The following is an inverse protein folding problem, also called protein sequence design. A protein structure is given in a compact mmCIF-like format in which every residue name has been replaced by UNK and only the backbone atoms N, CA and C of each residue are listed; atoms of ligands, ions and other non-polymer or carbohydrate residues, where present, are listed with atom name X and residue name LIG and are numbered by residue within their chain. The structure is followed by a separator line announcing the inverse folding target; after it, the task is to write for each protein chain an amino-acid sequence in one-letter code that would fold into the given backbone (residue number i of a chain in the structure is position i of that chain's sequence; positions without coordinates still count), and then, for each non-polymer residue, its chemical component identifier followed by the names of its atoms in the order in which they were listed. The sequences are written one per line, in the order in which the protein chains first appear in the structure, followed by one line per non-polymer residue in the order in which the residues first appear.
data_IF_899153585458
#
_entry.id   IF_899153585458
#
_cell.length_a   1.000
_cell.length_b   1.000
_cell.length_c   1.000
_cell.angle_alpha   90.00
_cell.angle_beta   90.00
_cell.angle_gamma   90.00
#
_symmetry.space_group_name_H-M   'P 1'
#
loop_
_entity.id
_entity.type
_entity.pdbx_description
1 polymer ?
#
# COMPACT_ATOMS: atom_id res chain seq x y z
N UNK A 1 -12.37 -9.43 3.31
CA UNK A 1 -10.85 -8.11 3.01
C UNK A 1 -10.84 -8.03 1.91
N UNK A 2 -10.03 -6.92 1.54
CA UNK A 2 -9.50 -6.92 -0.18
C UNK A 2 -8.04 -7.51 -0.37
N UNK A 3 -7.03 -7.58 0.20
CA UNK A 3 -5.93 -7.81 0.47
C UNK A 3 -5.95 -9.64 0.80
N UNK A 4 -5.72 -10.49 0.00
CA UNK A 4 -5.88 -11.82 -0.08
C UNK A 4 -4.23 -12.29 -0.66
N UNK A 5 -3.68 -12.23 -1.29
CA UNK A 5 -2.89 -12.48 -2.23
C UNK A 5 -1.15 -11.89 -1.71
N UNK A 6 -1.59 -11.37 -1.09
CA UNK A 6 0.36 -11.07 -0.57
C UNK A 6 1.57 -10.31 -1.82
N UNK A 7 0.58 -9.68 -2.32
CA UNK A 7 1.14 -9.26 -4.13
C UNK A 7 1.44 -7.52 -4.40
N UNK A 8 -0.16 -7.16 -3.13
CA UNK A 8 -0.74 -5.86 -4.26
C UNK A 8 0.74 -4.60 -4.17
N UNK A 9 0.81 -4.40 -2.76
CA UNK A 9 2.04 -3.59 -3.08
C UNK A 9 3.60 -3.31 -3.78
N UNK A 10 3.57 -4.85 -3.62
CA UNK A 10 5.29 -4.93 -5.43
C UNK A 10 4.69 -4.82 -6.32
N UNK A 11 3.72 -5.54 -7.20
CA UNK A 11 3.26 -5.60 -8.29
C UNK A 11 3.04 -3.72 -8.38
N UNK A 12 2.08 -3.40 -7.67
CA UNK A 12 1.73 -1.95 -8.00
C UNK A 12 3.06 -1.12 -8.33
N UNK A 13 3.61 -1.32 -6.86
CA UNK A 13 4.86 -0.10 -7.04
C UNK A 13 5.47 -0.28 -8.11
N UNK A 14 5.78 -1.65 -8.04
CA UNK A 14 6.77 -1.75 -9.13
C UNK A 14 6.77 -1.35 -10.66
N UNK A 15 5.11 -1.57 -10.97
CA UNK A 15 4.47 -0.90 -12.11
C UNK A 15 4.56 0.52 -12.25
N UNK A 16 4.42 1.52 -11.31
CA UNK A 16 4.87 3.04 -11.59
C UNK A 16 5.87 3.41 -11.46
N UNK A 17 7.24 2.66 -10.11
CA UNK A 17 8.21 3.46 -10.30
C UNK A 17 9.15 2.15 -9.99
N UNK A 18 10.74 3.15 -10.34
CA UNK A 18 11.55 1.65 -10.22
C UNK A 18 11.51 0.97 -9.08
N UNK A 19 11.66 1.99 -7.92
CA UNK A 19 12.03 2.33 -6.43
C UNK A 19 11.12 2.64 -5.83
N UNK A 20 10.84 2.09 -3.97
CA UNK A 20 10.04 2.71 -3.11
C UNK A 20 10.33 2.75 -2.06
N UNK A 21 10.13 3.64 -1.32
CA UNK A 21 10.61 3.62 0.06
C UNK A 21 9.24 3.87 0.64
N UNK A 22 9.23 3.04 1.83
CA UNK A 22 8.48 2.73 2.84
C UNK A 22 8.56 3.18 4.67
N UNK A 23 7.91 4.40 5.20
CA UNK A 23 8.23 4.42 6.36
C UNK A 23 6.75 3.78 7.16
N UNK A 24 6.59 3.29 8.52
CA UNK A 24 5.52 3.18 8.94
C UNK A 24 6.21 2.99 10.36
N UNK A 25 4.73 3.84 11.14
CA UNK A 25 4.83 3.91 12.83
C UNK A 25 4.08 3.06 13.05
N UNK A 26 3.98 2.10 14.28
CA UNK A 26 2.93 1.59 14.86
C UNK A 26 3.58 1.63 16.11
N UNK A 27 2.84 1.87 17.37
CA UNK A 27 3.52 2.08 19.43
C UNK A 27 4.62 2.69 19.09
N UNK A 28 5.78 2.15 19.97
CA UNK A 28 6.80 2.68 19.94
C UNK A 28 7.81 2.38 19.05
N UNK A 29 7.49 1.88 17.63
CA UNK A 29 8.46 1.23 16.52
C UNK A 29 8.03 2.35 15.52
N UNK A 30 9.27 2.70 14.35
CA UNK A 30 9.56 3.21 13.37
C UNK A 30 9.92 2.60 12.76
N UNK A 31 9.84 1.94 11.28
CA UNK A 31 10.47 1.28 10.48
C UNK A 31 10.49 1.71 9.23
N UNK A 32 11.73 1.83 8.66
CA UNK A 32 11.75 1.91 6.95
C UNK A 32 11.51 1.02 6.40
N UNK A 33 11.43 0.28 5.24
CA UNK A 33 11.66 -0.69 4.27
C UNK A 33 12.25 0.46 3.02
N UNK A 34 13.24 -0.35 2.25
CA UNK A 34 13.76 0.24 1.45
C UNK A 34 13.90 -0.40 -0.59
N UNK A 35 12.71 -0.98 -0.93
CA UNK A 35 12.85 -2.30 -2.16
C UNK A 35 13.37 -0.93 -3.37
N UNK A 36 14.36 -1.16 -3.92
CA UNK A 36 15.15 -0.64 -4.76
C UNK A 36 15.72 -1.69 -6.06
N UNK A 37 15.08 -1.62 -7.16
CA UNK A 37 15.77 -2.26 -8.40
C UNK A 37 17.17 -1.29 -8.64
N UNK A 38 16.86 -0.38 -8.46
CA UNK A 38 18.41 0.60 -8.74
C UNK A 38 19.89 -0.03 -7.73
N UNK A 39 19.20 0.00 -6.61
CA UNK A 39 20.36 -0.94 -5.50
C UNK A 39 20.81 -2.27 -6.27
N UNK A 40 19.71 -3.19 -6.17
CA UNK A 40 20.36 -4.48 -6.61
C UNK A 40 20.76 -4.55 -8.09
N UNK A 41 20.47 -3.88 -9.21
CA UNK A 41 21.30 -3.89 -10.17
C UNK A 41 22.39 -3.65 -10.54
N UNK A 42 22.68 -1.52 -9.80
CA UNK A 42 24.20 -0.82 -9.70
C UNK A 42 25.16 -2.00 -8.83
N UNK A 43 24.60 -3.01 -7.87
CA UNK A 43 25.35 -3.62 -6.69
C UNK A 43 25.94 -5.19 -7.39
N UNK A 44 24.73 -5.58 -8.71
CA UNK A 44 25.06 -6.46 -8.97
C UNK A 44 24.29 -8.14 -8.32
N UNK A 45 23.60 -7.57 -7.82
CA UNK A 45 22.94 -8.71 -6.67
C UNK A 45 21.95 -9.54 -7.32
N UNK A 46 21.90 -10.82 -7.09
CA UNK A 46 21.40 -11.84 -8.12
C UNK A 46 19.92 -12.01 -7.17
N UNK A 47 19.62 -11.55 -6.14
CA UNK A 47 18.77 -11.57 -5.07
C UNK A 47 18.13 -10.21 -4.64
N UNK A 48 17.22 -10.49 -4.24
CA UNK A 48 15.91 -8.96 -3.63
C UNK A 48 16.67 -8.83 -2.21
N UNK A 49 17.53 -7.75 -2.38
CA UNK A 49 18.09 -7.75 -0.84
C UNK A 49 16.66 -6.35 -0.26
N UNK A 50 16.62 -6.40 1.02
CA UNK A 50 15.77 -5.29 1.12
C UNK A 50 16.20 -4.71 2.50
N UNK A 51 16.88 -3.84 2.34
CA UNK A 51 16.84 -2.62 3.90
C UNK A 51 15.72 -2.37 4.99
N UNK A 52 15.72 -2.97 6.40
CA UNK A 52 14.45 -2.74 7.25
C UNK A 52 15.22 -1.94 8.35
N UNK A 53 15.66 -0.93 8.50
CA UNK A 53 16.18 -0.68 9.88
C UNK A 53 14.95 0.00 10.84
N UNK A 54 14.67 -0.36 11.71
CA UNK A 54 13.92 0.32 12.69
C UNK A 54 14.49 0.98 13.74
N UNK A 55 13.44 2.07 14.44
CA UNK A 55 14.05 3.22 15.60
C UNK A 55 12.42 2.93 16.60
N UNK A 56 13.18 3.62 17.92
CA UNK A 56 11.94 3.46 19.22
C UNK A 56 11.51 5.54 18.62
N UNK A 57 10.54 4.99 18.50
CA UNK A 57 9.86 6.23 18.47
C UNK A 57 10.00 7.37 19.47
N UNK A 58 9.97 7.06 20.73
CA UNK A 58 10.07 7.68 21.96
C UNK A 58 11.85 7.91 21.94
N UNK A 59 12.88 7.45 21.56
CA UNK A 59 14.10 8.17 21.88
C UNK A 59 14.87 8.39 20.57
N UNK A 60 14.11 7.67 19.40
CA UNK A 60 14.70 7.86 17.90
C UNK A 60 16.32 7.20 17.78
N UNK A 61 16.47 6.54 18.58
CA UNK A 61 17.39 4.89 19.24
C UNK A 61 16.78 4.12 17.72
N UNK A 62 18.03 3.56 17.31
CA UNK A 62 18.07 2.39 15.99
C UNK A 62 17.45 1.41 17.43
N UNK A 63 16.46 0.42 16.80
CA UNK A 63 16.25 -0.67 17.64
C UNK A 63 16.74 -1.96 16.81
N UNK A 64 18.35 -2.65 16.88
CA UNK A 64 18.76 -3.30 16.86
C UNK A 64 19.73 -3.95 17.97
N UNK A 65 19.98 -5.17 17.47
CA UNK A 65 21.20 -6.36 17.85
C UNK A 65 22.20 -6.24 17.67
N UNK A 66 22.50 -5.80 16.09
CA UNK A 66 23.68 -6.07 15.32
C UNK A 66 23.68 -4.23 14.74
N UNK A 67 24.50 -3.37 15.22
CA UNK A 67 24.81 -1.97 14.76
C UNK A 67 25.69 -2.15 13.64
N UNK A 68 26.55 -3.23 13.11
CA UNK A 68 26.84 -3.17 11.99
C UNK A 68 26.13 -3.22 10.79
N UNK A 69 25.06 -4.29 11.10
CA UNK A 69 24.16 -4.20 10.01
C UNK A 69 23.31 -3.30 9.81
N UNK A 70 22.73 -2.46 10.89
CA UNK A 70 21.95 -1.09 10.81
C UNK A 70 22.73 0.07 9.94
N UNK A 71 24.11 -0.09 10.50
CA UNK A 71 24.85 0.79 9.43
C UNK A 71 25.01 0.61 8.13
N UNK A 72 24.93 -0.35 8.00
CA UNK A 72 25.24 -1.14 6.24
C UNK A 72 23.62 -0.54 5.77
N UNK A 73 22.71 -1.01 6.30
CA UNK A 73 21.08 -0.83 6.04
C UNK A 73 20.80 0.79 5.74
N UNK A 74 21.66 1.24 6.43
CA UNK A 74 21.47 2.94 6.65
C UNK A 74 22.10 3.48 5.52
N UNK A 75 23.72 3.08 5.57
CA UNK A 75 24.20 4.03 4.51
C UNK A 75 23.89 3.25 2.56
N UNK A 76 23.11 1.70 2.69
CA UNK A 76 21.91 2.03 1.59
C UNK A 76 21.25 2.79 1.20
N UNK A 77 20.40 3.43 2.54
CA UNK A 77 19.03 4.30 2.14
C UNK A 77 19.72 5.59 1.68
N UNK A 78 21.01 5.98 2.39
CA UNK A 78 21.29 6.93 2.29
C UNK A 78 22.21 7.33 0.40
N UNK A 79 22.28 5.66 0.02
CA UNK A 79 23.17 6.63 -1.14
C UNK A 79 22.15 5.91 -2.48
N UNK A 80 20.72 5.22 -1.93
CA UNK A 80 19.62 5.04 -3.04
C UNK A 80 18.58 5.47 -2.84
N UNK A 81 18.20 5.91 -1.86
CA UNK A 81 16.69 6.96 -1.48
C UNK A 81 16.96 7.97 -1.67
N UNK A 82 15.62 8.67 -2.38
CA UNK A 82 15.64 10.01 -2.21
C UNK A 82 16.30 10.98 -0.74
N UNK A 83 16.47 10.04 0.08
CA UNK A 83 16.71 10.94 1.28
C UNK A 83 18.43 10.53 1.62
N UNK A 84 19.24 11.54 1.85
CA UNK A 84 20.42 11.39 2.46
C UNK A 84 21.22 11.48 3.88
N UNK A 85 20.15 11.59 4.47
CA UNK A 85 20.58 11.69 6.41
C UNK A 85 19.24 10.81 6.53
N UNK A 86 19.82 10.51 7.99
CA UNK A 86 19.09 9.94 9.27
C UNK A 86 17.91 10.75 9.32
N UNK A 87 18.31 12.60 9.28
CA UNK A 87 17.73 13.46 9.59
C UNK A 87 16.29 13.90 8.52
N UNK A 88 16.75 13.51 7.56
CA UNK A 88 15.62 13.26 6.52
C UNK A 88 14.44 11.83 6.29
N UNK A 89 15.31 11.52 6.80
CA UNK A 89 14.63 9.78 6.90
C UNK A 89 13.25 10.28 8.57
N UNK A 90 13.74 10.72 9.65
CA UNK A 90 13.11 11.20 10.96
C UNK A 90 11.96 12.30 10.16
N UNK A 91 12.22 13.56 9.71
CA UNK A 91 11.67 13.88 8.68
C UNK A 91 10.24 13.29 7.88
N UNK A 92 10.35 12.40 7.08
CA UNK A 92 9.42 11.27 6.19
C UNK A 92 8.58 10.58 7.51
N UNK A 93 9.36 10.35 9.11
CA UNK A 93 8.66 9.97 10.42
C UNK A 93 7.57 11.06 10.58
N UNK A 94 8.00 12.33 10.74
CA UNK A 94 7.23 13.38 11.21
C UNK A 94 6.24 13.53 10.72
N UNK A 95 6.26 13.15 9.11
CA UNK A 95 4.81 13.49 8.62
C UNK A 95 3.85 12.63 8.75
N UNK A 96 4.39 11.11 9.48
CA UNK A 96 3.23 10.44 9.98
C UNK A 96 2.83 11.38 10.87
N UNK A 97 1.57 11.42 10.86
CA UNK A 97 0.56 11.98 12.06
C UNK A 97 0.02 11.08 13.01
N UNK A 98 0.20 11.33 14.02
CA UNK A 98 -0.57 10.11 15.06
C UNK A 98 0.15 8.83 15.79
N UNK A 99 -0.03 8.16 16.34
CA UNK A 99 0.75 6.85 17.06
C UNK A 99 1.16 5.81 16.20
N UNK A 100 0.74 6.01 14.93
CA UNK A 100 0.46 4.99 13.69
C UNK A 100 0.21 5.61 12.43
N UNK A 101 0.91 4.72 11.12
CA UNK A 101 0.29 5.16 9.98
C UNK A 101 1.33 4.32 9.44
N UNK A 102 1.62 4.96 7.93
CA UNK A 102 2.29 4.05 7.01
C UNK A 102 2.42 5.30 5.62
N UNK A 103 3.78 6.07 5.09
CA UNK A 103 3.84 6.74 4.12
C UNK A 103 4.46 5.86 2.66
N UNK A 104 4.49 5.84 1.48
CA UNK A 104 4.77 4.87 0.77
C UNK A 104 4.86 6.34 0.00
N UNK A 105 6.74 5.77 -0.47
CA UNK A 105 7.42 7.12 -1.41
C UNK A 105 7.81 6.18 -2.53
N UNK A 106 7.09 6.19 -3.60
CA UNK A 106 7.40 5.91 -5.40
C UNK A 106 8.15 7.36 -5.93
N UNK A 107 9.50 6.24 -6.35
CA UNK A 107 10.45 7.64 -7.11
C UNK A 107 11.00 6.79 -8.29
N UNK A 108 11.55 7.47 -8.91
CA UNK A 108 12.01 6.97 -10.64
C UNK A 108 11.08 6.06 -11.15
N UNK A 109 10.00 7.35 -11.27
CA UNK A 109 8.85 7.11 -11.74
C UNK A 109 8.84 6.27 -13.98
N UNK A 110 8.01 5.61 -14.26
CA UNK A 110 7.88 5.09 -15.48
C UNK A 110 8.06 6.10 -16.37
N UNK A 111 9.21 5.61 -17.59
CA UNK A 111 8.67 6.96 -19.02
C UNK A 111 8.46 6.69 -19.96
N UNK A 112 7.55 7.67 -20.26
CA UNK A 112 7.11 6.95 -21.79
C UNK A 112 8.47 7.22 -22.75
N UNK A 113 8.03 6.94 -23.96
CA UNK A 113 9.25 7.11 -25.30
C UNK A 113 9.46 8.13 -25.22
N UNK A 114 8.95 9.28 -25.35
CA UNK A 114 8.98 10.94 -25.21
C UNK A 114 10.06 11.29 -23.67
N UNK A 115 10.05 10.74 -22.62
CA UNK A 115 10.83 10.79 -21.76
C UNK A 115 10.08 11.55 -20.43
N UNK A 116 8.82 11.98 -20.71
CA UNK A 116 8.21 12.66 -19.88
C UNK A 116 7.15 11.27 -18.86
N UNK A 117 7.01 11.25 -17.61
CA UNK A 117 6.11 10.37 -17.15
C UNK A 117 4.92 9.76 -17.69
N UNK A 118 4.44 8.97 -17.58
CA UNK A 118 2.88 7.91 -18.15
C UNK A 118 1.91 8.75 -16.87
N UNK A 119 2.36 9.47 -15.53
CA UNK A 119 1.23 10.56 -14.46
C UNK A 119 2.00 11.55 -14.92
N UNK A 120 0.81 12.26 -15.40
CA UNK A 120 0.58 14.09 -15.32
C UNK A 120 0.16 14.44 -14.19
N UNK A 121 0.79 15.30 -13.64
CA UNK A 121 0.25 15.73 -11.91
C UNK A 121 0.63 17.26 -12.75
N UNK A 122 0.42 18.24 -13.40
CA UNK A 122 0.81 19.33 -13.91
C UNK A 122 -0.35 19.75 -14.22
N UNK A 123 -0.89 19.41 -15.48
CA UNK A 123 -1.94 19.46 -16.11
C UNK A 123 -3.28 20.10 -15.12
N UNK A 124 -3.75 19.55 -14.01
CA UNK A 124 -4.88 19.57 -13.06
C UNK A 124 -3.79 19.50 -11.40
N UNK A 125 -4.31 20.92 -10.81
CA UNK A 125 -3.04 21.16 -9.68
C UNK A 125 -4.24 20.10 -8.20
N UNK A 126 -5.32 19.53 -8.70
CA UNK A 126 -6.13 18.75 -7.78
C UNK A 126 -6.25 17.08 -8.44
N UNK A 127 -5.34 17.09 -9.58
CA UNK A 127 -5.65 15.35 -10.25
C UNK A 127 -4.42 14.98 -10.44
N UNK A 128 -4.35 13.27 -10.69
CA UNK A 128 -3.42 13.05 -11.25
C UNK A 128 -4.57 12.37 -12.66
N UNK A 129 -3.37 12.95 -13.82
CA UNK A 129 -4.18 12.18 -15.07
C UNK A 129 -3.11 11.56 -15.38
N UNK A 130 -3.90 9.95 -16.54
CA UNK A 130 -2.90 9.53 -17.19
C UNK A 130 -2.54 10.54 -18.60
N UNK A 131 -1.41 10.92 -19.15
CA UNK A 131 -0.61 11.17 -20.17
C UNK A 131 -1.14 10.93 -21.57
N UNK A 132 -1.67 9.37 -21.53
CA UNK A 132 -2.24 8.95 -23.11
C UNK A 132 -3.57 9.22 -22.45
N UNK A 133 -4.05 9.97 -23.45
CA UNK A 133 -5.47 10.05 -24.14
C UNK A 133 -6.27 8.63 -24.16
N UNK A 134 -7.13 8.09 -23.33
CA UNK A 134 -8.33 6.74 -23.65
C UNK A 134 -9.50 7.58 -23.72
N UNK A 135 -10.08 7.64 -24.96
CA UNK A 135 -11.27 8.24 -24.98
C UNK A 135 -12.70 7.36 -24.39
N UNK A 136 -12.27 6.95 -23.45
CA UNK A 136 -13.06 6.05 -22.77
C UNK A 136 -13.45 6.43 -21.33
N UNK A 137 -14.12 6.93 -20.67
CA UNK A 137 -14.48 7.44 -19.46
C UNK A 137 -14.07 8.57 -18.87
N UNK A 138 -14.24 8.94 -18.13
CA UNK A 138 -13.93 9.76 -17.34
C UNK A 138 -12.39 9.41 -16.23
N UNK A 139 -12.99 7.96 -15.36
CA UNK A 139 -12.37 7.43 -14.67
C UNK A 139 -11.51 6.29 -15.26
N UNK A 140 -11.05 6.38 -16.60
CA UNK A 140 -9.75 5.81 -17.44
C UNK A 140 -8.73 7.10 -17.33
N UNK A 141 -8.98 7.99 -17.36
CA UNK A 141 -8.12 9.49 -17.31
C UNK A 141 -7.60 9.72 -16.06
N UNK A 142 -8.45 10.17 -15.32
CA UNK A 142 -8.93 10.71 -14.14
C UNK A 142 -8.76 9.89 -12.82
N UNK A 143 -7.60 10.29 -12.06
CA UNK A 143 -7.23 9.26 -10.88
C UNK A 143 -8.35 9.88 -10.11
N UNK A 144 -9.12 10.75 -9.58
CA UNK A 144 -9.96 11.39 -9.26
C UNK A 144 -11.50 11.13 -9.12
N UNK A 145 -11.63 11.32 -10.49
CA UNK A 145 -12.77 9.94 -11.09
C UNK A 145 -12.51 8.84 -10.69
N UNK A 146 -11.91 7.95 -10.97
CA UNK A 146 -11.58 6.68 -10.50
C UNK A 146 -11.73 6.36 -8.72
N UNK A 147 -11.41 7.32 -8.15
CA UNK A 147 -11.13 7.07 -6.94
C UNK A 147 -12.25 7.11 -6.35
N UNK A 148 -12.98 8.15 -6.45
CA UNK A 148 -14.82 8.75 -6.48
C UNK A 148 -15.35 7.34 -6.24
N UNK A 149 -15.40 6.33 -7.11
CA UNK A 149 -16.11 4.68 -7.43
C UNK A 149 -15.35 3.74 -7.12
N UNK A 150 -14.20 4.20 -6.63
CA UNK A 150 -13.63 2.70 -5.96
C UNK A 150 -14.00 1.97 -5.08
N UNK A 151 -15.10 2.37 -4.17
CA UNK A 151 -15.58 1.42 -3.13
C UNK A 151 -16.98 1.53 -3.51
N UNK A 152 -17.48 0.36 -3.08
CA UNK A 152 -19.27 0.60 -3.24
C UNK A 152 -19.73 1.89 -2.23
N UNK A 153 -18.81 1.22 -0.94
CA UNK A 153 -19.28 1.53 0.43
C UNK A 153 -17.91 2.46 1.21
N UNK A 154 -17.97 3.84 0.87
CA UNK A 154 -16.75 4.53 1.21
C UNK A 154 -16.97 5.02 2.56
N UNK A 155 -15.62 4.55 2.83
CA UNK A 155 -15.31 5.14 4.73
C UNK A 155 -14.25 6.01 4.40
N UNK A 156 -13.33 5.77 3.85
CA UNK A 156 -11.57 6.37 4.01
C UNK A 156 -11.87 7.66 3.57
N UNK A 157 -11.12 8.29 3.79
CA UNK A 157 -11.05 10.05 3.19
C UNK A 157 -9.95 9.99 2.41
N UNK A 158 -10.50 10.00 0.87
CA UNK A 158 -9.31 10.22 -0.21
C UNK A 158 -8.81 11.45 -0.48
N UNK A 159 -7.88 12.31 -0.32
CA UNK A 159 -7.16 13.15 -0.98
C UNK A 159 -6.19 13.23 -1.84
N UNK A 160 -5.91 14.06 -3.18
CA UNK A 160 -5.46 14.24 -4.26
C UNK A 160 -5.00 15.55 -4.07
N UNK A 161 -3.44 15.64 -4.20
CA UNK A 161 -3.00 17.33 -4.69
C UNK A 161 -3.65 18.12 -3.09
N UNK A 162 -3.35 17.70 -2.14
CA UNK A 162 -4.01 17.99 -0.86
C UNK A 162 -5.48 17.74 -1.36
N UNK A 163 -6.07 18.10 -2.17
CA UNK A 163 -7.72 18.61 -2.30
C UNK A 163 -8.97 17.47 -1.96
N UNK A 164 -9.74 17.37 -1.13
CA UNK A 164 -10.62 16.09 -1.33
C UNK A 164 -11.57 15.32 -1.94
N UNK A 165 -11.27 14.02 -2.28
CA UNK A 165 -11.94 13.47 -3.05
C UNK A 165 -13.48 13.44 -2.74
N UNK A 166 -14.22 13.64 -3.80
CA UNK A 166 -16.03 13.53 -3.48
C UNK A 166 -16.04 12.10 -3.55
N UNK A 167 -16.33 11.45 -2.71
CA UNK A 167 -16.79 9.84 -2.74
C UNK A 167 -17.77 9.59 -2.96
N UNK A 168 -18.49 8.94 -4.11
CA UNK A 168 -19.81 8.54 -4.46
C UNK A 168 -20.28 7.05 -4.25
N UNK A 169 -21.35 7.06 -3.57
CA UNK A 169 -22.59 5.73 -3.64
C UNK A 169 -23.11 5.35 -4.81
N UNK A 170 -22.33 4.75 -5.79
CA UNK A 170 -23.15 4.64 -6.81
C UNK A 170 -24.58 4.34 -7.01
N UNK A 171 -25.38 3.43 -6.15
CA UNK A 171 -26.54 3.57 -6.39
C UNK A 171 -27.52 4.86 -6.11
N UNK A 172 -26.74 5.83 -5.33
CA UNK A 172 -27.75 7.10 -5.12
C UNK A 172 -27.21 8.14 -5.92
N UNK A 173 -26.57 7.56 -7.27
CA UNK A 173 -26.27 9.02 -8.36
C UNK A 173 -27.24 8.54 -9.57
N UNK A 174 -28.21 7.22 -9.35
CA UNK A 174 -28.72 6.77 -10.42
C UNK A 174 -30.36 7.22 -10.09
N UNK A 175 -30.96 7.43 -11.66
CA UNK A 175 -32.37 8.00 -11.14
C UNK A 175 -33.61 6.83 -10.60
N UNK A 176 -33.86 6.83 -9.96
CA UNK A 176 -34.91 5.43 -9.17
C UNK A 176 -34.34 4.07 -9.66
N UNK A 177 -33.18 3.93 -8.40
CA UNK A 177 -32.93 2.87 -8.01
C UNK A 177 -33.86 1.49 -8.04
N UNK A 178 -33.51 0.52 -8.52
CA UNK A 178 -33.93 -0.47 -7.97
C UNK A 178 -32.85 -1.30 -7.61
N UNK A 179 -33.32 -2.52 -6.53
CA UNK A 179 -32.69 -3.55 -6.33
C UNK A 179 -33.56 -4.93 -6.38
N UNK A 180 -32.82 -5.77 -6.97
CA UNK A 180 -33.28 -7.14 -7.15
C UNK A 180 -32.82 -8.22 -6.36
N UNK A 181 -33.40 -8.90 -5.62
CA UNK A 181 -32.47 -9.82 -4.87
C UNK A 181 -32.38 -10.95 -5.42
N UNK A 182 -31.04 -11.56 -5.74
CA UNK A 182 -30.63 -12.90 -6.80
C UNK A 182 -29.92 -14.05 -5.57
N UNK A 183 -30.72 -14.94 -5.76
CA UNK A 183 -30.24 -15.91 -5.01
C UNK A 183 -29.39 -17.06 -5.76
N UNK A 184 -27.47 -16.97 -5.42
CA UNK A 184 -27.21 -17.64 -5.72
C UNK A 184 -27.03 -19.30 -4.84
N UNK A 185 -26.76 -20.36 -5.64
CA UNK A 185 -26.77 -21.68 -4.94
C UNK A 185 -25.07 -21.69 -4.81
N UNK A 186 -24.13 -21.80 -5.74
CA UNK A 186 -22.92 -21.33 -4.97
C UNK A 186 -22.47 -20.76 -3.81
N UNK A 187 -23.68 -19.67 -3.68
CA UNK A 187 -22.94 -19.00 -2.40
C UNK A 187 -23.93 -19.71 -1.11
N UNK A 188 -24.39 -20.54 -1.17
CA UNK A 188 -24.94 -21.53 -0.31
C UNK A 188 -23.88 -22.73 -0.14
N UNK A 189 -23.82 -23.27 -1.17
CA UNK A 189 -22.99 -24.32 -0.80
C UNK A 189 -21.79 -23.73 -0.40
N UNK A 190 -21.00 -22.77 -0.83
CA UNK A 190 -19.53 -22.43 -0.02
C UNK A 190 -19.67 -21.95 1.62
N UNK A 191 -20.52 -21.50 1.50
CA UNK A 191 -21.34 -21.06 3.21
C UNK A 191 -20.98 -22.06 4.08
N UNK A 192 -22.07 -23.55 3.23
CA UNK A 192 -22.34 -24.57 4.13
C UNK A 192 -21.40 -25.53 4.65
N UNK A 193 -20.21 -25.61 3.49
CA UNK A 193 -18.86 -25.95 3.38
C UNK A 193 -17.94 -25.15 4.51
N UNK A 194 -18.19 -23.91 4.73
CA UNK A 194 -17.52 -23.09 5.56
C UNK A 194 -17.93 -23.65 6.96
N UNK A 195 -19.18 -23.41 6.84
CA UNK A 195 -19.86 -23.76 8.72
C UNK A 195 -19.47 -25.06 9.15
N UNK A 196 -19.27 -26.43 8.26
CA UNK A 196 -19.18 -27.63 8.33
C UNK A 196 -17.80 -27.80 8.69
N UNK A 197 -16.67 -27.32 7.99
CA UNK A 197 -15.27 -26.88 8.68
C UNK A 197 -15.21 -26.21 9.82
N UNK A 198 -15.70 -25.10 10.23
CA UNK A 198 -15.48 -24.32 11.28
C UNK A 198 -16.13 -25.37 12.48
N UNK A 199 -17.16 -26.13 12.39
CA UNK A 199 -17.89 -27.38 13.07
C UNK A 199 -16.72 -28.29 13.78
N UNK A 200 -15.94 -28.78 12.96
CA UNK A 200 -15.18 -29.69 13.15
C UNK A 200 -13.90 -29.79 13.73
N UNK A 201 -13.26 -28.14 13.20
CA UNK A 201 -12.26 -27.66 13.93
C UNK A 201 -12.64 -27.41 15.16
N UNK A 202 -13.96 -26.92 15.89
CA UNK A 202 -14.12 -26.87 17.13
C UNK A 202 -14.26 -28.15 17.99
N UNK A 203 -15.20 -29.07 17.28
CA UNK A 203 -14.94 -30.20 17.75
C UNK A 203 -13.82 -30.86 18.03
N UNK A 204 -12.23 -31.08 17.06
CA UNK A 204 -10.98 -31.50 17.38
C UNK A 204 -10.67 -30.39 18.21
N UNK A 205 -10.49 -29.17 18.07
CA UNK A 205 -10.07 -28.12 19.71
C UNK A 205 -10.29 -29.10 21.16
N UNK A 206 -12.00 -29.22 20.90
CA UNK A 206 -12.68 -29.66 22.12
C UNK A 206 -11.93 -31.00 22.71
N UNK A 207 -11.56 -31.73 21.54
CA UNK A 207 -11.63 -33.18 22.03
C UNK A 207 -9.77 -32.88 22.55
N UNK A 208 -9.08 -32.21 22.24
CA UNK A 208 -7.66 -32.19 22.42
C UNK A 208 -7.79 -31.31 23.95
N UNK A 209 -8.73 -30.02 24.01
CA UNK A 209 -8.91 -29.91 25.40
C UNK A 209 -9.44 -30.76 26.51
N UNK A 210 -10.10 -31.56 25.93
CA UNK A 210 -10.53 -32.52 27.06
C UNK A 210 -9.33 -33.94 27.11
N UNK A 211 -8.02 -34.06 26.86
CA UNK A 211 -6.97 -34.80 26.97
C UNK A 211 -5.81 -34.40 28.00
N UNK A 212 -5.91 -33.07 28.25
CA UNK A 212 -5.15 -32.03 29.06
C UNK A 212 -5.71 -31.49 30.44
N UNK A 213 -6.84 -32.17 30.76
CA UNK A 213 -7.34 -32.26 31.78
C UNK A 213 -7.52 -34.00 32.29
#
# INVERSE_FOLDING_TARGET
MIGHYGNGLKSGSMRIGKDFILFTKREDTMTCVLFSQTFCEREGLSEVVVPIPSWSRSTRNPVVEDYEKFTMQMSVICKYSPFKSENELMQQFDAIYGTSGTLVVIYNLKLMLNGEPELDIKTDSVDILMAEIHENLPAQRSLRAYTAILYFDPRMRIFIQADKVEMKRLPYCFYRPRMYPYISSSFKEVSMNEMKKAEMDVKIGMQYSQRFF
#
